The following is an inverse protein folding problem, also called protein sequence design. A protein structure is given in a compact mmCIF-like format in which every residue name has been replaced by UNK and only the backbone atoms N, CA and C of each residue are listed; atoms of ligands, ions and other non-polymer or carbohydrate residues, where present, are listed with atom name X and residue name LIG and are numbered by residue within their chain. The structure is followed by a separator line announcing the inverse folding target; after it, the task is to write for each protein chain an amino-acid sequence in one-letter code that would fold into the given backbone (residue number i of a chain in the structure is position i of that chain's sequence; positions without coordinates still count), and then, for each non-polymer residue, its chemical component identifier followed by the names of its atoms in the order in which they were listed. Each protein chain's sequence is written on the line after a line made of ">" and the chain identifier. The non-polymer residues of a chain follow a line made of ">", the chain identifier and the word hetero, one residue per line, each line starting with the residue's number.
data_IF_693981377950
#
_entry.id   IF_693981377950
#
_cell.length_a   1.000
_cell.length_b   1.000
_cell.length_c   1.000
_cell.angle_alpha   90.00
_cell.angle_beta   90.00
_cell.angle_gamma   90.00
#
_symmetry.space_group_name_H-M   'P 1'
#
loop_
_entity.id
_entity.type
_entity.pdbx_description
1 polymer ?
#
# COMPACT_ATOMS: atom_id res chain seq x y z
N UNK A 1 9.22 -8.19 12.96
CA UNK A 1 8.05 -9.40 13.72
C UNK A 1 7.84 -10.07 12.56
N UNK A 2 6.76 -9.47 11.48
CA UNK A 2 6.23 -10.58 10.08
C UNK A 2 6.95 -11.06 9.38
N UNK A 3 8.02 -10.60 8.62
CA UNK A 3 9.25 -11.41 8.32
C UNK A 3 9.64 -12.34 9.39
N UNK A 4 10.47 -11.96 10.17
CA UNK A 4 10.69 -12.80 11.44
C UNK A 4 9.60 -14.47 11.52
N UNK A 5 8.77 -14.49 11.57
CA UNK A 5 7.98 -15.21 11.28
C UNK A 5 7.54 -15.89 10.13
N UNK A 6 7.76 -15.60 9.13
CA UNK A 6 7.84 -16.11 7.62
C UNK A 6 9.42 -17.00 7.45
N UNK A 7 10.18 -16.09 7.65
CA UNK A 7 11.94 -17.11 7.80
C UNK A 7 11.57 -17.82 9.05
N UNK A 8 11.12 -17.64 10.31
CA UNK A 8 10.83 -19.00 10.99
C UNK A 8 10.06 -20.03 10.62
N UNK A 9 9.08 -19.91 10.10
CA UNK A 9 8.76 -20.71 9.19
C UNK A 9 9.15 -21.63 8.04
N UNK A 10 10.24 -20.98 7.65
CA UNK A 10 10.89 -21.67 6.47
C UNK A 10 10.54 -21.30 5.09
N UNK A 11 9.97 -19.79 5.19
CA UNK A 11 9.49 -19.37 3.87
C UNK A 11 10.91 -18.68 3.47
N UNK A 12 10.88 -18.98 2.14
CA UNK A 12 12.50 -18.12 1.75
C UNK A 12 12.36 -17.52 0.03
N UNK A 13 13.12 -16.56 -0.19
CA UNK A 13 12.50 -15.91 -1.02
C UNK A 13 11.71 -15.07 -1.05
N UNK A 14 11.21 -13.97 -0.04
CA UNK A 14 10.54 -13.01 0.53
C UNK A 14 10.74 -12.19 0.09
N UNK A 15 9.08 -11.35 -1.31
CA UNK A 15 9.02 -10.44 -1.66
C UNK A 15 7.56 -9.30 -0.70
N UNK A 16 8.16 -8.92 -0.22
CA UNK A 16 6.78 -7.51 0.49
C UNK A 16 7.14 -6.25 -0.47
N UNK A 17 5.63 -6.22 -0.62
CA UNK A 17 5.07 -5.04 -1.35
C UNK A 17 4.69 -3.93 -0.17
N UNK A 18 4.88 -3.11 -0.40
CA UNK A 18 4.12 -1.91 0.16
C UNK A 18 3.67 -1.24 -0.66
N UNK A 19 2.13 -0.39 0.24
CA UNK A 19 1.45 0.74 -0.40
C UNK A 19 0.97 1.48 0.83
N UNK A 20 0.80 2.64 0.47
CA UNK A 20 0.51 3.54 1.25
C UNK A 20 -1.66 3.83 1.33
N UNK A 21 -2.32 3.45 1.91
CA UNK A 21 -3.58 3.88 1.27
C UNK A 21 -4.30 5.28 1.78
N UNK A 22 -3.99 5.56 2.83
CA UNK A 22 -3.88 7.28 2.63
C UNK A 22 -3.48 8.12 1.46
N UNK A 23 -2.90 8.09 0.68
CA UNK A 23 -2.31 8.37 -0.54
C UNK A 23 -2.92 8.39 -1.60
N UNK A 24 -3.43 7.44 -1.86
CA UNK A 24 -4.87 7.20 -2.66
C UNK A 24 -5.71 8.65 -2.56
N UNK A 25 -6.67 7.99 -1.14
CA UNK A 25 -7.41 9.27 -0.60
C UNK A 25 -7.19 10.59 -0.50
N UNK A 26 -5.83 10.81 -0.29
CA UNK A 26 -5.61 12.36 -0.26
C UNK A 26 -5.35 12.83 -1.74
N UNK A 27 -4.25 11.68 -2.44
CA UNK A 27 -4.72 12.39 -4.21
C UNK A 27 -6.12 12.12 -4.96
N UNK A 28 -7.30 11.94 -4.30
CA UNK A 28 -8.80 11.93 -4.64
C UNK A 28 -9.82 12.42 -4.10
N UNK A 29 -8.97 13.30 -3.22
CA UNK A 29 -9.74 14.02 -2.73
C UNK A 29 -9.33 15.65 -3.36
N UNK A 30 -8.39 15.84 -4.16
CA UNK A 30 -7.98 16.74 -4.77
C UNK A 30 -8.69 16.85 -6.05
N UNK A 31 -9.16 15.84 -6.62
CA UNK A 31 -10.13 15.94 -7.88
C UNK A 31 -11.52 16.36 -7.62
N UNK A 32 -12.00 16.70 -6.41
CA UNK A 32 -13.51 17.26 -6.41
C UNK A 32 -14.07 16.09 -6.96
N UNK A 33 -14.20 14.73 -7.24
CA UNK A 33 -15.04 14.59 -7.72
C UNK A 33 -16.17 13.59 -6.79
N UNK A 34 -17.46 13.29 -7.45
CA UNK A 34 -18.18 12.74 -6.52
C UNK A 34 -18.06 11.54 -6.09
N UNK A 35 -18.61 10.35 -5.08
CA UNK A 35 -18.43 9.60 -4.76
C UNK A 35 -18.05 8.09 -5.40
N UNK A 36 -19.35 8.30 -6.37
CA UNK A 36 -19.24 7.47 -7.43
C UNK A 36 -18.57 6.98 -8.63
N UNK A 37 -17.58 8.50 -8.97
CA UNK A 37 -16.73 8.49 -9.64
C UNK A 37 -15.37 8.05 -8.95
N UNK A 38 -15.58 8.74 -7.59
CA UNK A 38 -14.28 8.21 -6.40
C UNK A 38 -13.80 6.81 -6.62
N UNK A 39 -15.28 6.20 -6.74
CA UNK A 39 -15.30 4.44 -6.70
C UNK A 39 -14.47 4.05 -8.30
N UNK A 40 -15.13 4.58 -9.10
CA UNK A 40 -14.63 4.05 -10.53
C UNK A 40 -13.21 4.27 -10.72
N UNK A 41 -13.20 5.51 -10.64
CA UNK A 41 -11.25 5.90 -10.35
C UNK A 41 -10.46 5.09 -10.10
N UNK A 42 -10.88 4.14 -8.15
CA UNK A 42 -10.09 3.75 -7.56
C UNK A 42 -10.49 2.53 -8.33
N UNK A 43 -11.34 1.76 -8.89
CA UNK A 43 -11.36 0.27 -9.58
C UNK A 43 -10.44 0.47 -10.96
N UNK A 44 -10.05 1.43 -11.32
CA UNK A 44 -9.47 1.49 -12.42
C UNK A 44 -8.05 1.67 -12.24
N UNK A 45 -7.51 2.53 -11.21
CA UNK A 45 -6.39 2.52 -10.34
C UNK A 45 -5.52 0.82 -9.98
N UNK A 46 -6.87 0.22 -9.37
CA UNK A 46 -6.74 -0.88 -9.17
C UNK A 46 -6.34 -2.09 -10.38
N UNK A 47 -6.91 -1.84 -11.45
CA UNK A 47 -6.74 -2.65 -12.28
C UNK A 47 -5.70 -2.41 -13.43
N UNK A 48 -5.05 -1.23 -13.07
CA UNK A 48 -4.28 -0.32 -13.89
C UNK A 48 -4.48 0.06 -15.41
N UNK A 49 -6.19 0.41 -15.40
CA UNK A 49 -6.79 0.65 -16.77
C UNK A 49 -6.45 1.95 -17.21
N UNK A 50 -5.30 2.61 -17.65
CA UNK A 50 -5.16 3.94 -17.97
C UNK A 50 -5.89 4.34 -19.11
N UNK A 51 -6.60 3.26 -19.88
CA UNK A 51 -7.69 4.27 -20.80
C UNK A 51 -9.02 4.58 -19.95
N UNK A 52 -9.41 3.65 -19.01
CA UNK A 52 -10.65 4.46 -18.47
C UNK A 52 -9.78 5.65 -17.28
N UNK A 53 -9.19 5.37 -16.60
CA UNK A 53 -8.76 6.81 -16.18
C UNK A 53 -8.75 7.74 -17.13
N UNK A 54 -8.11 7.84 -18.16
CA UNK A 54 -8.42 8.91 -19.06
C UNK A 54 -9.98 9.58 -19.21
N UNK A 55 -10.57 8.60 -19.32
CA UNK A 55 -12.30 8.93 -19.56
C UNK A 55 -12.17 9.19 -18.26
N UNK A 56 -12.70 8.94 -16.97
CA UNK A 56 -12.98 9.54 -16.16
C UNK A 56 -12.57 10.78 -15.32
N UNK A 57 -11.21 10.97 -15.70
CA UNK A 57 -10.28 12.12 -15.41
C UNK A 57 -10.28 13.18 -16.55
N UNK A 58 -11.30 13.30 -17.50
CA UNK A 58 -11.13 14.10 -18.68
C UNK A 58 -11.69 15.68 -18.30
N UNK A 59 -12.28 15.65 -17.57
CA UNK A 59 -12.74 17.16 -16.58
C UNK A 59 -12.10 17.58 -15.28
N UNK A 60 -11.42 16.45 -14.93
CA UNK A 60 -10.95 16.92 -13.98
C UNK A 60 -9.56 17.78 -14.28
N UNK A 61 -9.49 19.27 -13.35
CA UNK A 61 -8.27 20.34 -13.31
C UNK A 61 -6.90 19.57 -13.25
N UNK A 62 -5.70 19.87 -14.06
CA UNK A 62 -4.40 20.25 -13.17
C UNK A 62 -4.25 20.91 -11.81
N UNK A 63 -4.05 20.17 -10.54
CA UNK A 63 -2.52 19.35 -10.97
C UNK A 63 -3.44 17.90 -10.63
N UNK A 64 -4.35 17.50 -10.11
CA UNK A 64 -5.03 16.18 -9.83
C UNK A 64 -5.08 15.34 -10.77
N UNK A 65 -5.88 15.84 -11.91
CA UNK A 65 -5.33 14.42 -13.26
C UNK A 65 -4.08 14.30 -13.43
N UNK A 66 -2.95 14.81 -13.39
CA UNK A 66 -1.88 14.48 -13.01
C UNK A 66 -1.03 13.72 -11.83
N UNK A 67 -1.35 13.48 -11.33
CA UNK A 67 -1.34 13.29 -9.49
C UNK A 67 -2.06 11.78 -9.51
N UNK A 68 -3.04 11.65 -10.02
CA UNK A 68 -3.63 10.10 -10.34
C UNK A 68 -3.14 9.63 -11.26
N UNK A 69 -2.98 10.11 -12.13
CA UNK A 69 -2.12 9.68 -13.49
C UNK A 69 -0.62 8.82 -12.30
N UNK A 70 -0.23 9.78 -12.04
CA UNK A 70 1.07 9.28 -11.57
C UNK A 70 1.13 8.16 -10.55
N UNK A 71 -0.04 8.29 -9.69
CA UNK A 71 -0.20 7.05 -9.11
C UNK A 71 -0.37 5.40 -9.34
N UNK A 72 -0.78 5.60 -10.45
CA UNK A 72 -0.96 4.37 -11.46
C UNK A 72 0.48 3.82 -12.56
N UNK A 73 1.63 4.84 -12.06
CA UNK A 73 2.60 4.49 -12.97
C UNK A 73 4.05 4.55 -12.36
N UNK A 74 3.51 4.23 -10.62
CA UNK A 74 4.76 4.68 -9.37
C UNK A 74 4.29 3.08 -8.66
N UNK A 75 5.01 1.97 -9.91
CA UNK A 75 5.66 0.98 -9.14
C UNK A 75 7.02 0.52 -9.38
N UNK A 76 7.38 -0.40 -8.63
CA UNK A 76 8.61 -1.11 -8.76
C UNK A 76 9.76 -0.70 -7.55
N UNK A 77 10.25 -1.15 -7.70
CA UNK A 77 11.36 -1.28 -6.46
C UNK A 77 11.61 0.14 -5.92
N UNK A 78 12.61 0.67 -4.66
CA UNK A 78 12.12 1.53 -3.89
C UNK A 78 12.67 2.91 -4.26
N UNK A 79 13.04 3.02 -5.64
CA UNK A 79 13.94 3.70 -6.66
C UNK A 79 12.87 4.82 -7.07
N UNK A 80 11.32 4.41 -7.22
CA UNK A 80 10.54 4.87 -7.11
C UNK A 80 9.59 6.13 -6.06
N UNK A 81 10.18 5.88 -5.22
CA UNK A 81 9.99 6.63 -4.47
C UNK A 81 10.50 7.66 -4.48
N UNK A 82 11.59 8.06 -4.68
CA UNK A 82 12.18 9.35 -4.92
C UNK A 82 11.45 9.79 -6.22
N UNK A 83 11.30 9.16 -7.33
CA UNK A 83 10.44 9.98 -8.76
C UNK A 83 8.78 10.17 -7.85
N UNK A 84 8.66 9.29 -6.94
CA UNK A 84 7.44 9.88 -6.63
C UNK A 84 7.31 11.34 -5.84
N UNK A 85 8.10 11.25 -4.93
CA UNK A 85 8.23 12.72 -3.92
C UNK A 85 8.49 14.08 -5.38
N UNK A 86 9.51 13.92 -6.37
CA UNK A 86 9.55 14.82 -7.32
C UNK A 86 8.06 15.25 -7.97
N UNK A 87 7.26 13.89 -8.35
CA UNK A 87 6.01 14.32 -9.00
C UNK A 87 5.10 15.01 -8.38
N UNK A 88 4.71 14.21 -6.60
CA UNK A 88 4.10 15.28 -5.90
C UNK A 88 4.53 16.42 -5.13
N UNK A 89 6.03 16.99 -5.19
CA UNK A 89 6.75 18.33 -4.47
C UNK A 89 5.87 18.87 -4.31
N UNK A 90 4.45 19.32 -5.15
CA UNK A 90 3.94 20.64 -4.89
C UNK A 90 3.09 20.33 -4.12
N UNK A 91 2.68 19.43 -3.46
CA UNK A 91 1.70 18.85 -2.27
C UNK A 91 2.60 18.45 -0.81
N UNK A 92 2.90 19.23 -0.03
CA UNK A 92 3.75 18.66 1.51
C UNK A 92 2.96 17.38 2.22
N UNK A 93 1.71 17.15 1.96
CA UNK A 93 1.26 16.29 2.54
C UNK A 93 1.36 14.88 2.40
N UNK A 94 1.27 15.08 1.24
CA UNK A 94 1.41 13.62 -0.10
C UNK A 94 3.30 13.04 0.33
N UNK A 95 3.88 14.36 -0.47
CA UNK A 95 5.36 14.12 0.03
C UNK A 95 5.87 13.56 1.45
N UNK A 96 4.98 14.04 2.78
CA UNK A 96 5.12 13.86 3.95
C UNK A 96 4.86 12.16 3.87
N UNK A 97 3.99 11.55 3.42
CA UNK A 97 3.82 9.91 3.42
C UNK A 97 4.71 9.34 2.82
N UNK A 98 5.15 9.86 1.43
CA UNK A 98 5.68 9.22 0.86
C UNK A 98 7.88 8.96 1.45
N UNK A 99 7.82 9.95 2.27
CA UNK A 99 8.77 10.05 3.22
C UNK A 99 8.95 8.91 4.35
N UNK A 100 7.59 9.30 5.14
CA UNK A 100 7.28 7.53 5.66
C UNK A 100 7.72 6.49 5.51
N UNK A 101 6.65 6.29 4.06
CA UNK A 101 7.22 4.97 3.50
C UNK A 101 8.56 4.43 3.06
N UNK A 102 9.77 5.80 2.75
CA UNK A 102 10.66 5.63 2.48
C UNK A 102 11.52 4.80 4.03
N UNK A 103 11.58 5.65 5.11
CA UNK A 103 11.52 5.55 6.20
C UNK A 103 11.45 3.81 6.54
N UNK A 104 10.37 3.23 6.77
CA UNK A 104 9.45 2.00 6.79
C UNK A 104 10.64 1.13 6.47
N UNK A 105 10.42 1.67 5.04
CA UNK A 105 11.21 0.48 3.84
C UNK A 105 12.75 0.57 3.71
N UNK A 106 13.29 1.62 4.34
CA UNK A 106 14.93 1.60 4.47
C UNK A 106 14.84 1.02 5.85
N UNK A 107 14.20 0.67 6.78
CA UNK A 107 14.66 0.22 7.86
C UNK A 107 13.96 -1.15 8.07
N UNK A 108 13.08 -1.66 6.57
CA UNK A 108 13.09 -2.95 6.60
C UNK A 108 14.43 -3.63 5.83
N UNK A 109 14.43 -2.97 5.11
CA UNK A 109 16.27 -3.51 4.35
C UNK A 109 17.01 -3.44 4.79
N UNK A 110 17.22 -2.75 5.95
CA UNK A 110 18.08 -2.88 6.77
C UNK A 110 18.36 -4.19 7.62
N UNK A 111 16.94 -4.38 8.29
CA UNK A 111 16.98 -5.74 8.99
C UNK A 111 16.99 -7.18 8.41
N UNK A 112 16.29 -6.66 7.22
CA UNK A 112 16.10 -7.83 6.08
C UNK A 112 16.36 -7.35 4.95
N UNK A 113 18.10 -8.01 4.56
CA UNK A 113 18.49 -7.65 3.12
C UNK A 113 18.24 -8.56 2.24
N UNK A 114 17.77 -9.43 2.54
CA UNK A 114 17.52 -10.54 1.87
C UNK A 114 16.21 -10.51 1.15
N UNK A 115 14.96 -9.45 1.36
CA UNK A 115 13.82 -9.14 1.12
C UNK A 115 13.54 -8.51 0.23
N UNK A 116 13.57 -8.86 -1.10
CA UNK A 116 13.28 -8.11 -2.20
C UNK A 116 11.50 -6.97 -1.68
N UNK A 117 12.27 -5.75 -1.63
CA UNK A 117 10.93 -4.69 -1.60
C UNK A 117 10.60 -4.14 -2.99
N UNK A 118 9.16 -4.14 -2.62
CA UNK A 118 8.17 -3.66 -3.75
C UNK A 118 7.62 -2.56 -3.74
N UNK A 119 6.87 -1.27 -4.41
CA UNK A 119 5.88 -0.61 -4.20
C UNK A 119 4.93 -0.22 -4.68
N UNK A 120 3.83 -0.04 -4.79
CA UNK A 120 2.80 -0.26 -5.53
C UNK A 120 1.83 1.26 -5.14
N UNK A 121 2.00 2.69 -5.46
CA UNK A 121 1.18 3.52 -4.98
C UNK A 121 -0.56 3.91 -5.26
N UNK A 122 -0.59 2.77 -6.68
CA UNK A 122 -2.20 2.42 -6.74
C UNK A 122 -2.69 1.24 -6.06
N UNK A 123 -2.07 0.75 -5.31
CA UNK A 123 -2.94 -0.17 -4.52
C UNK A 123 -2.90 -0.06 -3.55
N UNK A 124 -4.83 0.12 -3.84
CA UNK A 124 -5.56 0.70 -2.32
C UNK A 124 -6.35 -0.66 -2.38
N UNK A 125 -6.08 -1.54 -2.70
CA UNK A 125 -6.95 -3.14 -2.93
C UNK A 125 -6.56 -3.57 -1.45
N UNK A 126 -7.93 -3.83 -0.63
CA UNK A 126 -7.55 -5.03 0.64
C UNK A 126 -8.73 -3.85 1.91
N UNK A 127 -8.52 -4.54 2.72
CA UNK A 127 -9.83 -4.16 3.89
C UNK A 127 -9.99 -2.84 4.04
N UNK A 128 -11.22 -2.08 3.54
CA UNK A 128 -11.49 -1.07 4.13
C UNK A 128 -10.90 -0.15 5.63
N UNK A 129 -10.34 -1.03 6.06
CA UNK A 129 -10.18 -0.78 7.57
C UNK A 129 -8.30 -0.51 7.52
N UNK A 130 -7.91 -0.32 6.47
CA UNK A 130 -6.36 -0.08 6.70
C UNK A 130 -6.63 1.50 6.49
N UNK A 131 -5.52 2.36 7.28
CA UNK A 131 -5.29 3.90 7.75
C UNK A 131 -4.25 4.54 6.88
N UNK A 132 -3.53 3.60 6.41
CA UNK A 132 -2.05 4.09 6.07
C UNK A 132 -1.02 3.18 5.47
N UNK A 133 0.40 3.17 5.96
CA UNK A 133 0.78 1.92 5.59
C UNK A 133 0.43 0.54 5.45
N UNK A 134 0.27 -0.19 4.51
CA UNK A 134 -0.35 -1.33 4.22
C UNK A 134 1.27 -2.11 3.48
N UNK A 135 1.20 -3.66 4.22
CA UNK A 135 2.17 -4.20 2.90
C UNK A 135 1.44 -5.68 3.01
N UNK A 136 1.92 -6.30 2.07
CA UNK A 136 1.30 -8.12 1.62
C UNK A 136 3.05 -8.61 1.51
N UNK A 137 3.24 -9.87 2.16
CA UNK A 137 4.65 -10.43 1.78
C UNK A 137 3.96 -11.54 0.61
N UNK A 138 4.75 -11.96 -0.38
CA UNK A 138 4.98 -13.01 -1.36
C UNK A 138 6.07 -13.81 -1.00
N UNK A 139 5.53 -15.69 -1.28
CA UNK A 139 6.65 -16.66 -1.15
C UNK A 139 6.43 -16.56 -3.04
N UNK A 140 8.00 -16.94 -2.80
CA UNK A 140 8.37 -16.98 -4.26
C UNK A 140 8.02 -18.46 -4.89
N UNK A 141 8.00 -19.60 -4.07
CA UNK A 141 7.31 -20.77 -4.94
C UNK A 141 6.09 -20.88 -4.62
N UNK A 142 5.33 -20.15 -3.58
CA UNK A 142 4.14 -20.15 -4.69
C UNK A 142 3.17 -19.11 -5.38
N UNK A 143 4.07 -17.94 -5.12
CA UNK A 143 3.29 -16.94 -6.37
C UNK A 143 2.37 -15.95 -5.51
N UNK A 144 2.03 -16.55 -4.10
CA UNK A 144 0.56 -16.33 -3.63
C UNK A 144 1.21 -14.85 -2.20
N UNK A 145 0.09 -14.93 -1.76
CA UNK A 145 0.19 -13.30 -0.47
C UNK A 145 0.01 -14.59 0.92
N UNK A 146 1.04 -14.73 1.34
CA UNK A 146 1.25 -15.40 2.57
C UNK A 146 0.93 -14.54 4.08
N UNK A 147 0.99 -13.23 3.38
CA UNK A 147 0.99 -12.22 4.97
C UNK A 147 0.21 -10.75 4.64
N UNK A 148 -0.65 -10.28 5.18
CA UNK A 148 -0.66 -9.32 4.80
C UNK A 148 -0.97 -8.59 6.17
N UNK A 149 -0.39 -6.91 6.31
CA UNK A 149 -0.52 -6.17 7.16
C UNK A 149 -0.72 -4.51 7.27
N UNK A 150 -0.93 -3.99 8.01
CA UNK A 150 -1.14 -2.12 7.67
C UNK A 150 -0.94 -1.71 9.26
N UNK A 151 -1.73 -0.17 9.27
CA UNK A 151 -2.16 0.16 10.11
C UNK A 151 -3.08 0.20 10.11
N UNK A 152 -3.84 1.04 10.99
CA UNK A 152 -5.34 0.81 11.26
C UNK A 152 -5.67 1.68 12.68
N UNK A 153 -5.46 2.56 12.49
CA UNK A 153 -6.03 3.84 13.65
C UNK A 153 -7.07 4.05 13.59
N UNK A 154 -7.93 4.13 14.46
CA UNK A 154 -9.00 4.50 14.83
C UNK A 154 -10.03 3.15 15.03
N UNK A 155 -9.44 2.16 14.76
CA UNK A 155 -10.00 0.88 15.23
C UNK A 155 -10.54 0.46 16.89
N UNK A 156 -10.17 1.64 17.32
CA UNK A 156 -10.39 1.14 19.20
C UNK A 156 -11.30 1.88 19.16
N UNK A 157 -11.38 2.88 18.50
CA UNK A 157 -12.92 3.85 18.44
C UNK A 157 -13.88 3.32 18.09
N UNK A 158 -14.13 2.48 17.20
CA UNK A 158 -15.60 0.68 16.52
C UNK A 158 -15.51 0.44 17.55
N UNK A 159 -14.68 -0.25 18.34
CA UNK A 159 -14.64 -1.36 19.06
C UNK A 159 -14.83 -1.38 20.95
N UNK A 160 -15.06 0.47 20.96
CA UNK A 160 -15.19 0.65 22.53
C UNK A 160 -15.62 1.69 22.96
N UNK A 161 -16.82 2.26 23.17
CA UNK A 161 -16.61 3.72 23.49
C UNK A 161 -16.80 4.11 24.80
N UNK A 162 -15.80 2.69 25.99
CA UNK A 162 -14.98 3.10 27.14
C UNK A 162 -13.92 2.87 27.39
N UNK A 163 -12.83 3.23 26.15
CA UNK A 163 -11.72 3.31 26.04
C UNK A 163 -11.18 4.40 25.63
N UNK A 164 -11.62 5.18 25.21
CA UNK A 164 -11.24 6.99 25.46
C UNK A 164 -9.90 7.10 24.65
N UNK A 165 -9.03 6.19 23.94
CA UNK A 165 -7.72 6.63 23.21
C UNK A 165 -7.92 6.17 22.23
N UNK A 166 -8.27 6.61 21.19
CA UNK A 166 -7.82 6.63 19.75
C UNK A 166 -5.91 6.39 19.72
N UNK A 167 -5.89 4.98 19.61
CA UNK A 167 -4.33 4.83 19.56
C UNK A 167 -4.27 3.89 18.23
N UNK A 168 -3.14 4.57 17.87
CA UNK A 168 -2.51 3.76 16.28
C UNK A 168 -2.18 2.43 16.43
N UNK A 169 -2.37 1.60 15.90
CA UNK A 169 -2.48 0.46 15.54
C UNK A 169 -1.52 -0.40 14.66
N UNK A 170 -0.68 -1.30 14.36
CA UNK A 170 -0.48 -1.87 13.47
C UNK A 170 -0.73 -3.72 13.95
N UNK A 171 -1.02 -4.09 12.29
CA UNK A 171 -0.94 -5.61 12.88
C UNK A 171 -1.01 -6.20 11.79
N UNK A 172 -0.92 -7.68 11.69
CA UNK A 172 -0.52 -8.43 10.31
C UNK A 172 -2.01 -9.75 10.88
N UNK A 173 -1.96 -10.61 9.42
CA UNK A 173 -2.11 -12.15 9.72
C UNK A 173 -1.48 -13.16 8.53
N UNK A 174 -1.54 -14.15 8.81
CA UNK A 174 -0.57 -15.00 8.11
C UNK A 174 -2.09 -15.69 7.64
N UNK A 175 -1.31 -16.37 6.26
CA UNK A 175 -2.91 -17.33 5.52
C UNK A 175 -2.07 -19.20 5.94
N UNK A 176 -2.56 -19.43 6.72
CA UNK A 176 -2.06 -20.95 7.16
C UNK A 176 -1.90 -21.99 6.05
N UNK A 177 -2.74 -22.00 4.66
CA UNK A 177 -3.18 -22.61 3.81
C UNK A 177 -1.63 -22.06 2.79
N UNK A 178 -1.58 -21.02 2.82
CA UNK A 178 -0.71 -20.21 1.58
C UNK A 178 0.67 -20.75 2.19
N UNK A 179 1.11 -20.53 3.76
CA UNK A 179 2.29 -20.76 4.43
C UNK A 179 2.71 -22.11 4.54
N UNK A 180 1.51 -23.05 4.33
CA UNK A 180 2.31 -24.60 4.48
C UNK A 180 2.49 -25.04 2.89
N UNK A 181 1.56 -24.60 1.97
CA UNK A 181 2.33 -24.27 0.41
C UNK A 181 3.39 -23.96 0.49
N UNK A 182 3.55 -22.72 0.58
CA UNK A 182 5.11 -21.81 0.69
C UNK A 182 6.34 -22.87 0.98
N UNK A 183 6.04 -23.51 2.12
CA UNK A 183 7.27 -24.41 2.80
C UNK A 183 7.11 -25.83 2.63
N UNK A 184 6.16 -26.38 1.85
CA UNK A 184 6.04 -27.95 1.80
C UNK A 184 7.75 -28.65 0.76
N UNK A 185 8.21 -29.51 1.08
CA UNK A 185 9.54 -30.24 0.10
C UNK A 185 8.73 -30.56 -1.17
N UNK A 186 9.33 -29.68 -2.23
CA UNK A 186 9.08 -30.13 -3.66
C UNK A 186 9.39 -31.16 -4.36
#
# INVERSE_FOLDING_TARGET
>A
LALDCLKRAGVQNITLDLAEVGLVDDVLALTGLDESRVKQVNAALEMKDMSQLQVLLADVAEPARSLVAALSQTFGGLEVLAQAEQKFAQQPALVARLQRMRQVAASVQAAHPDVTLLVDLADNQGWSYYTGLRFAAYAAQSGQVVLRGGSYDGVGAVFGHKVGRDRPAVGFSLDLKELTAAVAPS
#
